data_IF_392671505201
#
_entry.id   IF_392671505201
#
_cell.length_a   1.000
_cell.length_b   1.000
_cell.length_c   1.000
_cell.angle_alpha   90.00
_cell.angle_beta   90.00
_cell.angle_gamma   90.00
#
_symmetry.space_group_name_H-M   'P 1'
#
loop_
_entity.id
_entity.type
_entity.pdbx_description
1 polymer ?
#
# COMPACT_ATOMS: atom_id res chain seq x y z
N UNK A 1 -6.50 0.87 -13.77
CA UNK A 1 -7.66 0.92 -12.75
C UNK A 1 -7.62 0.72 -11.33
N UNK A 2 -6.72 -0.08 -10.71
CA UNK A 2 -6.36 -0.22 -9.07
C UNK A 2 -6.31 1.28 -8.53
N UNK A 3 -5.07 2.18 -9.43
CA UNK A 3 -5.04 3.71 -9.20
C UNK A 3 -6.13 4.39 -8.90
N UNK A 4 -7.26 4.32 -9.67
CA UNK A 4 -8.69 4.99 -8.66
C UNK A 4 -9.44 4.73 -7.92
N UNK A 5 -9.10 3.51 -7.24
CA UNK A 5 -9.81 2.62 -6.27
C UNK A 5 -8.67 3.55 -4.99
N UNK A 6 -7.32 3.73 -5.26
CA UNK A 6 -6.84 4.18 -4.15
C UNK A 6 -6.67 5.68 -4.16
N UNK A 7 -7.35 6.45 -4.91
CA UNK A 7 -7.92 7.78 -4.82
C UNK A 7 -9.46 8.00 -4.39
N UNK A 8 -10.17 7.12 -4.44
CA UNK A 8 -11.24 7.07 -4.03
C UNK A 8 -11.50 6.66 -2.30
N UNK A 9 -10.81 5.69 -2.21
CA UNK A 9 -10.56 5.35 -0.91
C UNK A 9 -9.57 6.51 0.06
N UNK A 10 -8.96 6.90 -0.21
CA UNK A 10 -8.04 7.97 0.27
C UNK A 10 -9.32 9.11 0.93
N UNK A 11 -9.83 9.51 -0.22
CA UNK A 11 -11.13 10.56 0.41
C UNK A 11 -12.35 10.16 1.28
N UNK A 12 -12.60 8.33 1.54
CA UNK A 12 -13.82 8.39 2.41
C UNK A 12 -13.34 8.69 3.54
N UNK A 13 -14.64 8.16 4.51
CA UNK A 13 -14.93 8.82 5.62
C UNK A 13 -14.56 7.52 6.69
N UNK A 14 -14.60 7.56 7.90
CA UNK A 14 -14.40 6.19 9.07
C UNK A 14 -15.38 5.39 8.45
N UNK A 15 -16.76 5.52 8.76
CA UNK A 15 -17.85 4.77 8.66
C UNK A 15 -17.81 4.18 6.97
N UNK A 16 -17.32 4.99 6.30
CA UNK A 16 -16.91 4.79 4.53
C UNK A 16 -16.08 3.61 4.02
N UNK A 17 -14.42 3.98 5.07
CA UNK A 17 -13.75 2.91 5.36
C UNK A 17 -14.02 1.53 5.83
N UNK A 18 -15.32 1.47 6.77
CA UNK A 18 -15.44 0.18 7.39
C UNK A 18 -16.10 -0.51 6.41
N UNK A 19 -17.08 0.16 5.74
CA UNK A 19 -17.47 -0.66 4.77
C UNK A 19 -16.81 -1.41 3.31
N UNK A 20 -15.91 -0.06 3.12
CA UNK A 20 -15.07 -0.14 2.19
C UNK A 20 -13.55 -1.65 2.66
N UNK A 21 -13.69 -2.21 4.13
CA UNK A 21 -12.49 -2.99 4.54
C UNK A 21 -13.58 -4.10 4.41
N UNK A 22 -14.98 -4.53 4.48
CA UNK A 22 -15.70 -5.74 4.42
C UNK A 22 -16.08 -5.80 3.16
N UNK A 23 -16.02 -5.39 2.06
CA UNK A 23 -16.36 -5.50 0.58
C UNK A 23 -14.67 -5.72 -0.01
N UNK A 24 -13.88 -5.23 0.63
CA UNK A 24 -12.29 -5.82 0.40
C UNK A 24 -11.74 -6.98 0.74
N UNK A 25 -12.26 -7.36 2.13
CA UNK A 25 -11.93 -8.21 2.52
C UNK A 25 -12.58 -9.17 2.23
N UNK A 26 -13.98 -9.38 1.39
CA UNK A 26 -14.82 -10.07 0.65
C UNK A 26 -13.96 -10.29 -0.81
N UNK A 27 -13.68 -9.06 -1.48
CA UNK A 27 -13.00 -9.47 -2.12
C UNK A 27 -11.85 -10.50 -2.40
N UNK A 28 -10.64 -10.50 -1.75
CA UNK A 28 -9.58 -11.50 -1.13
C UNK A 28 -10.45 -12.65 -1.12
N UNK A 29 -10.90 -12.97 -0.37
CA UNK A 29 -12.00 -14.17 0.31
C UNK A 29 -12.60 -14.85 -1.46
N UNK A 30 -12.99 -14.01 -2.42
CA UNK A 30 -13.39 -15.08 -3.50
C UNK A 30 -12.46 -15.08 -4.44
N UNK A 31 -11.42 -14.39 -4.72
CA UNK A 31 -10.45 -14.34 -5.35
C UNK A 31 -8.95 -14.24 -4.90
N UNK A 32 -8.51 -14.93 -3.94
CA UNK A 32 -7.52 -15.13 -3.13
C UNK A 32 -6.03 -14.66 -3.56
N UNK A 33 -6.06 -15.22 -5.11
CA UNK A 33 -4.60 -14.85 -6.00
C UNK A 33 -4.32 -13.64 -6.85
N UNK A 34 -5.79 -12.82 -6.05
CA UNK A 34 -5.53 -11.66 -7.36
C UNK A 34 -4.27 -10.05 -6.63
N UNK A 35 -3.73 -10.02 -6.84
CA UNK A 35 -2.50 -9.19 -6.21
C UNK A 35 -3.83 -7.50 -6.32
N UNK A 36 -4.45 -7.40 -7.28
CA UNK A 36 -4.78 -5.89 -7.36
C UNK A 36 -6.01 -5.94 -6.56
N UNK A 37 -7.00 -7.37 -5.54
CA UNK A 37 -7.47 -7.05 -4.46
C UNK A 37 -6.48 -6.82 -3.46
N UNK A 38 -5.24 -7.78 -3.34
CA UNK A 38 -4.81 -7.55 -1.87
C UNK A 38 -4.45 -6.29 -1.81
N UNK A 39 -4.04 -5.45 -2.77
CA UNK A 39 -3.34 -4.37 -2.31
C UNK A 39 -4.40 -3.10 -2.48
N UNK A 40 -5.76 -3.39 -2.51
CA UNK A 40 -6.83 -2.03 -2.26
C UNK A 40 -6.89 -3.01 -0.87
N UNK A 41 -7.04 -4.52 -0.88
CA UNK A 41 -7.64 -4.43 0.85
C UNK A 41 -6.45 -3.84 2.11
N UNK A 42 -5.15 -3.92 1.53
CA UNK A 42 -4.24 -3.39 2.21
C UNK A 42 -4.19 -1.89 2.32
N UNK A 43 -4.47 -1.45 1.42
CA UNK A 43 -4.34 0.12 1.55
C UNK A 43 -5.81 0.65 2.09
N UNK A 44 -7.16 0.08 1.97
CA UNK A 44 -8.07 -0.03 2.86
C UNK A 44 -7.56 0.15 4.40
N UNK A 45 -6.78 -0.80 5.03
CA UNK A 45 -6.31 -1.48 6.63
C UNK A 45 -5.24 -0.22 6.51
N UNK A 46 -4.72 0.46 5.70
CA UNK A 46 -3.61 1.53 5.95
C UNK A 46 -4.05 2.65 6.28
N UNK A 47 -5.56 3.36 5.97
CA UNK A 47 -6.33 4.36 6.11
C UNK A 47 -7.20 4.11 7.15
N UNK A 48 -7.19 2.42 7.39
CA UNK A 48 -7.83 2.78 9.08
C UNK A 48 -6.93 2.66 9.94
N UNK A 49 -5.82 2.93 9.77
CA UNK A 49 -4.76 2.79 11.17
C UNK A 49 -4.26 1.11 11.19
N UNK A 50 -4.65 0.66 10.55
CA UNK A 50 -4.48 -1.06 10.74
C UNK A 50 -3.13 -1.49 10.11
N UNK A 51 -1.65 -0.83 10.37
CA UNK A 51 -0.74 -1.08 9.69
C UNK A 51 0.11 -1.99 9.88
N UNK A 52 -0.17 -2.94 10.79
CA UNK A 52 0.71 -4.61 10.38
C UNK A 52 -0.38 -5.04 9.88
N UNK A 53 -1.73 -5.11 9.91
CA UNK A 53 -2.47 -6.25 8.93
C UNK A 53 -2.08 -5.87 7.27
N UNK A 54 -2.14 -4.45 6.99
CA UNK A 54 -2.23 -3.73 5.70
C UNK A 54 -0.58 -4.28 5.31
N UNK A 55 0.26 -4.23 6.33
CA UNK A 55 1.92 -4.24 5.34
C UNK A 55 1.79 -6.22 5.14
N UNK A 56 1.14 -7.01 5.71
CA UNK A 56 0.76 -8.14 5.29
C UNK A 56 0.20 -8.72 3.94
N UNK A 57 -0.58 -7.75 3.83
CA UNK A 57 -1.66 -7.98 2.68
C UNK A 57 -0.99 -7.45 1.65
N UNK A 58 -0.23 -6.47 1.69
CA UNK A 58 0.81 -5.37 0.57
C UNK A 58 1.54 -6.60 0.38
N UNK A 59 2.26 -7.11 1.34
CA UNK A 59 3.16 -7.99 1.36
C UNK A 59 3.29 -9.22 0.26
N UNK A 60 1.82 -9.77 0.25
CA UNK A 60 1.26 -10.97 -0.17
C UNK A 60 1.22 -10.66 -1.82
N UNK A 61 0.48 -9.11 -2.04
CA UNK A 61 0.28 -8.42 -3.55
C UNK A 61 1.64 -8.12 -3.87
N UNK A 62 3.03 -8.01 -3.26
CA UNK A 62 4.23 -8.16 -3.84
C UNK A 62 4.73 -9.34 -4.42
N UNK A 63 4.76 -10.09 -3.39
CA UNK A 63 5.43 -11.86 -3.49
C UNK A 63 4.06 -12.76 -4.94
N UNK A 64 2.52 -11.97 -4.86
CA UNK A 64 1.86 -12.74 -5.52
C UNK A 64 2.02 -12.13 -7.12
N UNK A 65 2.78 -11.47 -7.51
CA UNK A 65 2.68 -10.28 -8.83
C UNK A 65 4.08 -10.51 -9.28
N UNK A 66 4.69 -11.10 -10.76
CA UNK A 66 5.72 -11.13 -10.66
C UNK A 66 6.55 -9.92 -11.36
N UNK A 67 6.06 -8.81 -11.29
CA UNK A 67 6.02 -7.57 -11.61
C UNK A 67 5.63 -6.33 -10.60
N UNK A 68 6.15 -6.38 -9.13
CA UNK A 68 5.74 -5.29 -8.65
C UNK A 68 6.24 -3.70 -9.24
N UNK A 69 5.01 -3.30 -9.29
CA UNK A 69 5.30 -1.31 -10.03
C UNK A 69 6.25 -0.40 -8.64
N UNK A 70 6.41 0.66 -8.87
CA UNK A 70 7.00 1.48 -8.02
C UNK A 70 6.12 2.07 -7.23
N UNK A 71 4.69 2.06 -7.21
CA UNK A 71 3.31 2.38 -6.67
C UNK A 71 3.31 1.62 -5.26
N UNK A 72 3.35 -0.04 -5.91
CA UNK A 72 3.11 -0.99 -5.07
C UNK A 72 4.37 -1.11 -3.81
N UNK A 73 5.55 -1.16 -4.33
CA UNK A 73 6.72 -0.99 -3.21
C UNK A 73 6.70 0.47 -2.42
N UNK A 74 6.33 1.47 -3.01
CA UNK A 74 6.13 2.72 -2.11
C UNK A 74 5.47 2.41 -1.28
N UNK A 75 4.00 2.32 -1.71
CA UNK A 75 2.69 1.97 -0.29
C UNK A 75 3.31 1.24 0.69
N UNK A 76 4.45 -0.26 0.44
CA UNK A 76 5.09 -0.89 1.06
C UNK A 76 5.83 -0.59 1.98
N UNK A 77 6.82 0.80 1.60
CA UNK A 77 7.52 1.33 2.37
C UNK A 77 6.69 2.48 3.40
N UNK A 78 5.54 2.92 2.59
CA UNK A 78 4.93 3.69 3.17
C UNK A 78 4.28 3.31 5.01
N UNK A 79 3.71 2.04 4.53
CA UNK A 79 3.26 1.35 5.51
C UNK A 79 3.89 0.92 6.70
N UNK A 80 5.62 0.11 6.27
CA UNK A 80 6.23 -0.03 7.39
C UNK A 80 6.95 1.28 8.13
N UNK A 81 6.76 2.72 7.34
CA UNK A 81 7.34 3.79 8.47
C UNK A 81 6.14 3.67 9.34
N UNK A 82 4.85 4.01 9.05
CA UNK A 82 3.99 4.07 10.07
C UNK A 82 3.79 2.92 10.71
N UNK A 83 4.50 1.83 10.77
CA UNK A 83 4.99 1.14 11.47
C UNK A 83 6.38 1.44 12.83
N UNK A 84 6.72 2.28 12.33
CA UNK A 84 7.77 3.17 12.79
C UNK A 84 9.38 1.83 11.98
N UNK A 85 8.94 1.20 11.51
CA UNK A 85 10.62 0.70 10.91
C UNK A 85 10.91 1.29 9.60
N UNK A 86 11.75 2.69 9.85
CA UNK A 86 12.48 3.53 8.58
C UNK A 86 13.00 2.59 8.29
N UNK A 87 13.98 1.51 8.99
CA UNK A 87 15.01 0.85 7.49
C UNK A 87 14.21 0.23 6.47
N UNK A 88 13.56 -0.19 6.98
CA UNK A 88 12.44 -1.27 6.46
C UNK A 88 12.20 -0.25 4.88
N UNK A 89 11.00 0.51 5.60
CA UNK A 89 10.53 1.78 4.86
C UNK A 89 11.59 2.51 3.32
N UNK A 90 13.47 2.49 3.79
CA UNK A 90 13.83 3.30 2.75
C UNK A 90 14.14 2.29 2.36
N UNK A 91 14.45 0.96 2.18
CA UNK A 91 14.35 -0.12 1.27
C UNK A 91 13.45 -0.65 0.33
N UNK A 92 12.17 -0.15 0.69
CA UNK A 92 11.50 -0.55 -0.19
C UNK A 92 11.12 0.92 -1.08
N UNK A 93 11.15 1.96 -0.36
CA UNK A 93 11.31 2.76 -1.23
C UNK A 93 12.30 2.59 -2.22
N UNK A 94 13.48 3.02 -1.90
CA UNK A 94 14.77 2.40 -2.81
C UNK A 94 14.42 1.42 -3.43
N UNK A 95 14.19 0.49 -3.87
CA UNK A 95 13.39 -0.60 -4.48
C UNK A 95 12.00 -0.02 -5.44
N UNK A 96 11.32 0.49 -5.13
CA UNK A 96 10.27 1.42 -6.04
C UNK A 96 10.80 2.26 -7.20
N UNK A 97 11.91 2.96 -6.25
CA UNK A 97 12.53 3.81 -7.85
C UNK A 97 12.98 3.47 -8.38
N UNK A 98 13.56 2.15 -8.84
CA UNK A 98 14.10 1.16 -9.69
C UNK A 98 13.61 0.78 -10.52
N UNK A 99 11.80 0.69 -10.17
CA UNK A 99 11.02 0.35 -10.78
C UNK A 99 10.44 1.49 -12.31
N UNK A 100 10.72 2.46 -10.98
CA UNK A 100 9.57 4.02 -11.85
C UNK A 100 10.02 5.03 -10.85
N UNK A 101 9.30 6.51 -11.66
CA UNK A 101 9.58 7.72 -10.44
C UNK A 101 8.88 7.20 -9.23
N UNK A 102 7.50 6.54 -8.90
CA UNK A 102 6.59 7.07 -8.17
C UNK A 102 5.70 7.85 -7.94
N UNK A 103 5.77 8.02 -6.61
CA UNK A 103 4.55 9.88 -6.84
C UNK A 103 5.84 10.92 -6.70
N UNK A 104 5.69 12.09 -6.57
CA UNK A 104 6.40 13.20 -6.36
C UNK A 104 7.48 13.68 -5.11
N UNK A 105 7.07 12.35 -4.36
CA UNK A 105 7.26 12.58 -3.03
C UNK A 105 8.46 11.41 -2.91
N UNK A 106 8.78 10.23 -3.60
CA UNK A 106 9.50 9.29 -3.53
C UNK A 106 10.74 9.54 -3.03
N UNK A 107 11.39 10.41 -4.00
CA UNK A 107 13.03 10.53 -3.63
C UNK A 107 12.95 11.43 -2.37
N UNK A 108 12.18 12.60 -2.08
CA UNK A 108 11.96 13.55 -0.96
C UNK A 108 11.83 12.01 0.26
N UNK A 109 10.91 11.00 0.44
CA UNK A 109 10.68 9.94 1.12
C UNK A 109 12.41 9.42 1.53
N UNK A 110 12.87 8.94 0.64
CA UNK A 110 14.22 8.02 0.01
C UNK A 110 14.98 9.25 0.85
N UNK A 111 15.77 10.49 0.60
CA UNK A 111 16.48 11.77 1.04
C UNK A 111 15.98 12.23 2.40
N UNK A 112 14.94 12.02 3.03
CA UNK A 112 14.85 13.13 4.19
C UNK A 112 14.34 11.75 4.97
N UNK A 113 14.13 10.34 5.07
CA UNK A 113 13.59 9.27 5.98
C UNK A 113 12.37 9.65 6.36
N UNK A 114 11.39 10.62 5.85
CA UNK A 114 10.06 10.79 6.48
C UNK A 114 9.33 10.29 4.77
N UNK A 115 7.89 10.12 5.65
CA UNK A 115 6.63 10.12 5.13
C UNK A 115 5.89 11.25 4.59
N UNK A 116 5.81 11.88 3.27
CA UNK A 116 5.13 12.63 2.97
C UNK A 116 3.60 11.88 1.93
N UNK A 117 2.65 12.34 3.11
CA UNK A 117 0.97 11.84 1.88
C UNK A 117 0.55 13.30 1.22
#
# INVERSE_FOLDING_TARGET
MGRNYFTYFLSLRNEELAKAETMAAKSVKLDPTNPANMDTYGWVLYKLGKYSEAAEWVEKAVAATSSADSDLLEHLGDIYFKMGDTDKAVIQWQKALTKGKGTEFLERKIKEKKLYE
#
